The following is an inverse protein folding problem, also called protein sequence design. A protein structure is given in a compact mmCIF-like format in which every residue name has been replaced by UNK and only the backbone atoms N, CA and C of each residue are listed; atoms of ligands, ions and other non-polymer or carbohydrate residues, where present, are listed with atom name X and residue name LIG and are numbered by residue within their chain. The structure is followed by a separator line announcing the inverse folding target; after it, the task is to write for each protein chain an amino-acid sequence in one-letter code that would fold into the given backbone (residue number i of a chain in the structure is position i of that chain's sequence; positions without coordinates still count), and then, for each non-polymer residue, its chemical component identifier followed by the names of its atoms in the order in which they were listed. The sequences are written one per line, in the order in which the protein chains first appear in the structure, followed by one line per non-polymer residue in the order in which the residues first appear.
data_IF_532401863048
#
_entry.id   IF_532401863048
#
_cell.length_a   1.000
_cell.length_b   1.000
_cell.length_c   1.000
_cell.angle_alpha   90.00
_cell.angle_beta   90.00
_cell.angle_gamma   90.00
#
_symmetry.space_group_name_H-M   'P 1'
#
loop_
_entity.id
_entity.type
_entity.pdbx_description
1 polymer ?
#
# COMPACT_ATOMS: atom_id res chain seq x y z
N UNK A 1 18.40 0.13 -1.12
CA UNK A 1 17.50 -0.16 -0.67
C UNK A 1 17.60 0.72 -1.01
N UNK A 2 16.95 1.06 -0.62
CA UNK A 2 16.51 1.50 0.02
C UNK A 2 16.37 2.80 -1.33
N UNK A 3 16.84 2.78 -2.34
CA UNK A 3 16.93 4.14 -2.48
C UNK A 3 15.17 4.29 -3.62
N UNK A 4 14.76 3.40 -4.52
CA UNK A 4 13.53 3.38 -4.66
C UNK A 4 12.41 3.68 -3.39
N UNK A 5 12.98 2.95 -2.36
CA UNK A 5 12.02 3.21 -1.27
C UNK A 5 12.19 4.32 -0.80
N UNK A 6 13.16 4.65 -0.85
CA UNK A 6 13.23 5.85 0.10
C UNK A 6 12.18 7.01 -0.83
N UNK A 7 12.41 6.91 -1.82
CA UNK A 7 12.03 7.97 -2.60
C UNK A 7 10.68 8.11 -2.44
N UNK A 8 9.64 7.00 -2.14
CA UNK A 8 8.36 6.85 -1.65
C UNK A 8 7.88 7.24 -0.52
N UNK A 9 8.82 6.95 0.00
CA UNK A 9 8.71 7.44 2.02
C UNK A 9 8.87 8.96 2.02
N UNK A 10 9.53 9.85 0.96
CA UNK A 10 9.93 11.06 0.85
C UNK A 10 8.34 11.74 0.99
N UNK A 11 7.63 11.01 -0.46
CA UNK A 11 6.49 11.28 -0.92
C UNK A 11 5.40 11.25 0.12
N UNK A 12 5.39 10.21 0.37
CA UNK A 12 4.19 10.14 1.73
C UNK A 12 4.80 10.80 2.44
N UNK A 13 5.65 11.35 3.29
CA UNK A 13 6.10 12.34 4.50
C UNK A 13 5.11 13.38 3.87
N UNK A 14 5.72 13.93 3.02
CA UNK A 14 5.08 15.14 2.21
C UNK A 14 3.70 15.16 2.48
N UNK A 15 3.22 14.53 1.51
CA UNK A 15 0.94 14.21 1.65
C UNK A 15 1.23 14.29 3.16
N UNK A 16 1.44 13.74 3.78
CA UNK A 16 1.46 13.58 5.70
C UNK A 16 0.88 14.86 6.04
N UNK A 17 2.10 15.59 5.85
CA UNK A 17 2.04 17.37 6.05
C UNK A 17 1.20 18.04 5.64
N UNK A 18 0.88 18.35 4.14
CA UNK A 18 -0.13 18.89 4.02
C UNK A 18 -1.52 18.23 4.31
N UNK A 19 -2.06 17.60 4.39
CA UNK A 19 -3.11 16.76 5.57
C UNK A 19 -3.56 17.23 5.98
N UNK A 20 -2.14 17.41 7.21
CA UNK A 20 -2.25 18.06 8.55
C UNK A 20 -2.71 19.39 8.44
N UNK A 21 -2.00 20.22 7.67
CA UNK A 21 -2.36 21.06 7.56
C UNK A 21 -3.90 21.44 7.16
N UNK A 22 -4.29 20.73 6.32
CA UNK A 22 -5.45 21.09 6.14
C UNK A 22 -6.59 21.44 7.56
N UNK A 23 -6.01 20.87 8.59
CA UNK A 23 -7.22 20.12 9.32
C UNK A 23 -8.34 20.18 8.68
N UNK A 24 -8.89 20.20 8.50
CA UNK A 24 -10.01 19.57 8.50
C UNK A 24 -10.63 19.22 7.20
N UNK A 25 -10.12 18.91 6.68
CA UNK A 25 -10.43 18.36 5.96
C UNK A 25 -10.73 17.10 5.89
N UNK A 26 -10.46 16.47 6.39
CA UNK A 26 -11.02 15.24 6.71
C UNK A 26 -11.23 14.46 5.57
N UNK A 27 -10.95 15.41 4.60
CA UNK A 27 -11.23 14.91 3.52
C UNK A 27 -10.54 14.07 2.66
N UNK A 28 -10.94 13.72 2.08
CA UNK A 28 -10.16 12.46 1.41
C UNK A 28 -9.12 12.15 1.37
N UNK A 29 -7.99 11.27 1.47
CA UNK A 29 -6.75 11.23 1.64
C UNK A 29 -6.36 10.93 0.18
N UNK A 30 -5.57 11.25 -0.27
CA UNK A 30 -4.85 10.50 -1.24
C UNK A 30 -3.10 10.54 -0.93
N UNK A 31 -2.98 9.48 -2.10
CA UNK A 31 -1.37 9.08 -1.78
C UNK A 31 -0.93 9.33 -3.22
N UNK A 32 0.07 10.35 -3.32
CA UNK A 32 0.97 10.11 -4.24
C UNK A 32 1.96 9.05 -4.93
N UNK A 33 1.54 8.60 -5.98
CA UNK A 33 2.42 7.21 -6.34
C UNK A 33 3.77 8.08 -6.76
N UNK A 34 4.31 6.53 -7.39
CA UNK A 34 5.88 6.60 -8.08
C UNK A 34 5.53 7.68 -9.04
N UNK A 35 4.96 7.57 -10.48
CA UNK A 35 4.70 8.74 -11.41
C UNK A 35 4.17 10.15 -11.09
N UNK A 36 3.81 10.59 -9.67
CA UNK A 36 3.61 11.57 -9.52
C UNK A 36 2.09 11.73 -9.24
N UNK A 37 1.58 10.84 -9.71
CA UNK A 37 0.22 11.52 -9.68
C UNK A 37 -0.39 10.92 -8.42
N UNK A 38 -1.51 11.45 -7.89
CA UNK A 38 -2.28 11.14 -6.33
C UNK A 38 -3.65 10.77 -6.59
N UNK A 39 -3.79 9.57 -5.92
CA UNK A 39 -4.99 8.63 -6.06
C UNK A 39 -5.78 8.22 -4.99
N UNK A 40 -7.07 7.75 -4.37
CA UNK A 40 -7.71 7.48 -3.51
C UNK A 40 -6.76 7.00 -2.64
N UNK A 41 -6.44 7.33 -1.27
CA UNK A 41 -6.07 6.88 -0.07
C UNK A 41 -6.72 5.33 0.21
N UNK A 42 -6.06 4.10 0.49
CA UNK A 42 -6.72 2.91 1.22
C UNK A 42 -5.62 2.79 2.37
N UNK A 43 -6.67 2.27 3.96
CA UNK A 43 -5.69 1.74 4.53
C UNK A 43 -5.17 0.49 4.64
N UNK A 44 -4.01 0.23 5.21
CA UNK A 44 -3.57 -0.84 5.49
C UNK A 44 -3.29 -1.65 6.69
N UNK A 45 -2.92 -2.70 6.84
CA UNK A 45 -2.70 -3.98 8.15
C UNK A 45 -1.94 -4.87 7.99
N UNK A 46 -1.22 -4.58 8.67
CA UNK A 46 0.04 -6.03 9.00
C UNK A 46 0.02 -6.57 10.10
N UNK A 47 -0.06 -7.93 9.85
CA UNK A 47 0.17 -8.91 11.00
C UNK A 47 0.71 -10.12 10.91
N UNK A 48 1.09 -10.91 11.58
CA UNK A 48 1.78 -12.19 11.99
C UNK A 48 0.69 -13.14 11.64
N UNK A 49 0.73 -14.01 10.62
CA UNK A 49 -0.10 -14.84 10.34
C UNK A 49 0.67 -16.17 10.79
N UNK A 50 1.49 -16.31 11.93
CA UNK A 50 1.92 -17.68 11.92
C UNK A 50 3.70 -17.11 11.35
N UNK A 51 4.21 -18.63 11.79
CA UNK A 51 5.56 -18.52 11.51
C UNK A 51 6.29 -18.47 9.71
N UNK A 52 6.73 -17.55 9.17
CA UNK A 52 7.15 -17.53 8.06
C UNK A 52 5.66 -16.78 7.50
N UNK A 53 5.10 -16.33 7.74
CA UNK A 53 3.83 -15.66 7.23
C UNK A 53 3.21 -14.17 7.53
N UNK A 54 2.88 -13.31 7.05
CA UNK A 54 2.20 -12.30 6.96
C UNK A 54 1.44 -11.49 6.17
N UNK A 55 0.44 -11.69 7.21
CA UNK A 55 -1.42 -11.28 6.63
C UNK A 55 -1.55 -9.91 6.04
N UNK A 56 -1.68 -9.66 5.19
CA UNK A 56 -2.21 -7.75 4.77
C UNK A 56 -3.19 -7.66 4.27
N UNK A 57 -3.63 -6.73 4.62
CA UNK A 57 -5.15 -6.33 4.54
C UNK A 57 -5.63 -4.58 4.53
N UNK A 58 -6.30 -4.72 3.57
CA UNK A 58 -6.55 -3.14 3.15
C UNK A 58 -8.08 -2.68 3.36
N UNK A 59 -8.37 -1.94 3.14
CA UNK A 59 -9.72 -1.16 2.83
C UNK A 59 -10.76 -1.24 1.73
N UNK A 60 -11.48 -1.41 1.35
CA UNK A 60 -11.98 -2.04 -0.15
C UNK A 60 -12.29 -0.23 -0.62
N UNK A 61 -12.53 -0.50 -1.77
CA UNK A 61 -13.17 0.71 -2.59
C UNK A 61 -14.26 -0.10 -3.46
N UNK A 62 -15.06 0.55 -3.91
CA UNK A 62 -16.05 0.21 -4.85
C UNK A 62 -16.13 0.30 -6.39
N UNK A 63 -14.82 1.47 -6.27
CA UNK A 63 -14.10 1.63 -8.09
C UNK A 63 -13.88 0.59 -8.34
N UNK A 64 -12.69 -0.20 -7.39
CA UNK A 64 -11.95 -0.90 -7.79
C UNK A 64 -12.21 -2.32 -8.45
N UNK A 65 -11.68 -2.50 -9.50
CA UNK A 65 -11.96 -3.85 -9.81
C UNK A 65 -11.08 -4.69 -9.33
N UNK A 66 -10.21 -4.75 -9.25
CA UNK A 66 -8.60 -5.96 -8.60
C UNK A 66 -7.35 -5.11 -8.37
N UNK A 67 -6.78 -5.54 -7.30
CA UNK A 67 -5.85 -4.67 -6.71
C UNK A 67 -4.57 -5.89 -6.62
N UNK A 68 -3.52 -4.92 -6.62
CA UNK A 68 -2.13 -5.08 -6.87
C UNK A 68 -1.22 -5.41 -5.69
N UNK A 69 -0.54 -6.14 -5.10
CA UNK A 69 0.24 -6.53 -3.72
C UNK A 69 1.35 -6.32 -4.13
N UNK A 70 2.55 -5.04 -3.79
CA UNK A 70 3.95 -5.32 -4.30
C UNK A 70 4.17 -5.55 -2.42
N UNK A 71 5.52 -6.14 -2.53
CA UNK A 71 6.48 -6.00 -1.34
C UNK A 71 8.40 -5.65 -1.97
N UNK A 72 8.67 -5.19 -0.96
CA UNK A 72 9.45 -4.11 -0.93
C UNK A 72 9.81 -3.90 -2.51
N UNK A 73 8.77 -3.27 -3.01
CA UNK A 73 8.80 -2.44 -4.23
C UNK A 73 8.48 -3.00 -5.33
N UNK A 74 8.09 -4.53 -5.50
CA UNK A 74 8.10 -5.84 -6.32
C UNK A 74 6.78 -6.34 -6.32
N UNK A 75 5.78 -6.52 -7.58
CA UNK A 75 4.59 -7.19 -7.79
C UNK A 75 4.82 -8.35 -6.56
N UNK A 76 4.05 -8.93 -5.61
CA UNK A 76 4.28 -9.97 -4.94
C UNK A 76 2.84 -10.16 -5.53
N UNK A 77 1.85 -9.89 -5.74
CA UNK A 77 0.20 -10.87 -6.45
C UNK A 77 -0.45 -9.88 -6.65
N UNK A 78 -0.72 -9.90 -7.87
CA UNK A 78 -1.79 -9.37 -8.50
C UNK A 78 -3.03 -9.50 -8.90
N UNK A 79 -4.16 -9.04 -9.69
CA UNK A 79 -5.58 -9.40 -9.85
C UNK A 79 -6.23 -10.19 -8.81
N UNK A 80 -6.19 -9.47 -7.63
CA UNK A 80 -6.55 -10.14 -6.46
C UNK A 80 -7.76 -9.40 -6.37
N UNK A 81 -8.90 -9.86 -6.02
CA UNK A 81 -10.16 -9.53 -5.51
C UNK A 81 -11.01 -9.26 -4.57
N UNK A 82 -10.19 -10.02 -3.50
CA UNK A 82 -10.08 -9.88 -1.94
C UNK A 82 -9.72 -8.33 -1.31
N UNK A 83 -9.66 -8.27 0.06
CA UNK A 83 -9.07 -7.48 0.73
C UNK A 83 -8.13 -7.67 1.45
N UNK A 84 -7.45 -8.86 1.32
CA UNK A 84 -6.29 -9.68 2.05
C UNK A 84 -5.66 -10.60 1.28
N UNK A 85 -4.26 -10.93 1.90
CA UNK A 85 -3.60 -12.10 1.28
C UNK A 85 -3.11 -12.43 1.88
N UNK A 86 -1.93 -13.07 1.97
CA UNK A 86 -0.98 -14.10 3.52
C UNK A 86 0.24 -14.16 2.34
N UNK A 87 1.02 -13.95 2.63
CA UNK A 87 2.27 -13.66 2.37
C UNK A 87 3.69 -14.95 2.81
N UNK A 88 3.17 -16.00 2.71
CA UNK A 88 3.66 -17.17 3.28
C UNK A 88 5.11 -17.48 3.11
N UNK A 89 5.73 -16.29 2.04
CA UNK A 89 7.79 -16.61 2.09
C UNK A 89 7.90 -15.74 2.94
N UNK A 90 8.21 -15.38 3.82
CA UNK A 90 9.05 -13.71 4.60
C UNK A 90 9.92 -14.78 5.74
N UNK A 91 10.74 -14.43 5.88
CA UNK A 91 12.28 -15.10 6.36
C UNK A 91 11.60 -14.45 8.31
N UNK A 92 12.37 -14.85 8.93
CA UNK A 92 12.00 -14.86 10.25
C UNK A 92 12.80 -13.63 10.42
N UNK A 93 12.39 -12.53 11.55
CA UNK A 93 13.36 -11.40 11.50
C UNK A 93 14.18 -10.49 10.49
N UNK A 94 13.34 -10.82 9.78
CA UNK A 94 13.59 -9.62 8.14
C UNK A 94 12.18 -8.94 8.40
N UNK A 95 12.76 -8.08 7.65
CA UNK A 95 11.46 -6.43 7.58
C UNK A 95 11.37 -6.59 6.15
N UNK A 96 9.82 -6.66 6.15
CA UNK A 96 8.78 -6.52 4.55
C UNK A 96 8.09 -5.49 4.52
N UNK A 97 8.27 -4.68 3.68
CA UNK A 97 7.22 -3.38 3.22
C UNK A 97 5.93 -3.57 2.37
N UNK A 98 5.00 -3.48 2.44
CA UNK A 98 4.11 -3.64 1.52
C UNK A 98 3.05 -2.81 1.01
N UNK A 99 2.77 -2.61 -0.21
CA UNK A 99 1.70 -1.68 -0.49
C UNK A 99 0.96 -1.82 -1.18
N UNK A 100 -0.61 -1.63 -1.49
CA UNK A 100 -1.05 -2.01 -2.16
C UNK A 100 -1.69 -1.10 -3.32
N UNK A 101 -1.92 -1.48 -4.82
CA UNK A 101 -3.05 -0.74 -5.28
C UNK A 101 -3.98 -1.32 -5.90
N UNK A 102 -5.20 -0.23 -6.42
CA UNK A 102 -6.40 -0.46 -7.04
C UNK A 102 -6.54 0.12 -8.26
N UNK A 103 -7.03 -1.13 -9.33
CA UNK A 103 -7.35 -0.12 -10.70
C UNK A 103 -8.48 -0.67 -10.99
N UNK A 104 -9.26 0.09 -11.54
CA UNK A 104 -10.08 0.20 -11.79
C UNK A 104 -10.85 -1.03 -12.89
N UNK A 105 -11.49 -0.83 -13.91
CA UNK A 105 -11.66 -1.89 -14.84
C UNK A 105 -10.98 -1.85 -16.14
N UNK A 106 -10.77 -0.26 -16.11
CA UNK A 106 -10.37 0.02 -17.59
C UNK A 106 -8.68 -0.31 -17.36
N UNK A 107 -7.86 -0.47 -16.04
CA UNK A 107 -6.89 -0.95 -15.70
C UNK A 107 -6.04 0.42 -15.40
N UNK A 108 -7.05 1.12 -14.70
CA UNK A 108 -6.05 2.73 -14.44
C UNK A 108 -6.54 2.48 -13.11
N UNK A 109 -4.91 2.75 -12.76
CA UNK A 109 -4.90 3.21 -10.95
C UNK A 109 -5.36 4.06 -10.33
N UNK A 110 -6.69 3.95 -9.15
CA UNK A 110 -7.30 4.86 -9.06
C UNK A 110 -7.07 4.47 -7.51
N UNK A 111 -6.38 3.95 -6.64
CA UNK A 111 -6.40 4.29 -5.26
C UNK A 111 -5.11 3.18 -4.92
N UNK A 112 -4.53 3.59 -3.73
CA UNK A 112 -3.34 2.70 -3.30
C UNK A 112 -3.41 3.22 -1.72
N UNK A 113 -2.35 2.11 -1.08
CA UNK A 113 -2.30 2.86 0.17
C UNK A 113 -0.90 2.70 0.59
N UNK A 114 -0.40 3.55 1.20
CA UNK A 114 0.48 3.98 1.90
C UNK A 114 1.47 2.63 1.95
N UNK A 115 3.18 2.80 1.79
CA UNK A 115 3.38 2.15 2.16
C UNK A 115 3.88 1.42 3.71
N UNK A 116 3.95 0.29 4.21
CA UNK A 116 3.35 -0.10 5.51
C UNK A 116 4.60 -1.20 5.98
N UNK A 117 5.31 -1.28 6.65
CA UNK A 117 6.46 -2.30 6.91
C UNK A 117 5.84 -2.78 8.19
N UNK A 118 6.57 -4.29 8.74
CA UNK A 118 6.62 -5.07 9.52
C UNK A 118 7.69 -6.04 9.77
N UNK A 119 8.22 -6.70 11.16
CA UNK A 119 9.13 -7.63 10.52
C UNK A 119 8.78 -8.83 11.01
N UNK A 120 9.06 -9.63 10.25
CA UNK A 120 8.40 -11.03 10.34
C UNK A 120 9.14 -12.03 11.22
#
# INVERSE_FOLDING_TARGET
MKSGRSLYAAVTLALAVALAGCGGGGSAEVVVVADGSSVLRLDIGLSRAGPGAIQVVWSDDPDVESFLVARNGRTLVDSVNATSVVDASVAFNVEYCYQVFGYDVAGRLISATEEACVVA
#
